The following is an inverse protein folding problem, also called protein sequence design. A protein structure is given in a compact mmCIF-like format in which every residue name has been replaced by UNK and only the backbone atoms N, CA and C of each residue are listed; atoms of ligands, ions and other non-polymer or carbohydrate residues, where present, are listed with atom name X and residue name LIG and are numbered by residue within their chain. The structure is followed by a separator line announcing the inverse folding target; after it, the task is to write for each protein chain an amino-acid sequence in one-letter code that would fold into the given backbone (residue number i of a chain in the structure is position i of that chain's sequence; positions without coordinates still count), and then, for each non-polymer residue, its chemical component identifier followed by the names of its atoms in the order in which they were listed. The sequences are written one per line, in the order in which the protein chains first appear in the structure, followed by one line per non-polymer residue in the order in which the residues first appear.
data_IF_430322180154
#
_entry.id   IF_430322180154
#
_cell.length_a   1.000
_cell.length_b   1.000
_cell.length_c   1.000
_cell.angle_alpha   90.00
_cell.angle_beta   90.00
_cell.angle_gamma   90.00
#
_symmetry.space_group_name_H-M   'P 1'
#
loop_
_entity.id
_entity.type
_entity.pdbx_description
1 polymer ?
#
# COMPACT_ATOMS: atom_id res chain seq x y z
N UNK A 1 0.79 2.58 76.59
CA UNK A 1 1.12 3.84 77.05
C UNK A 1 2.76 4.05 77.08
N UNK A 2 3.35 4.92 76.55
CA UNK A 2 4.60 5.54 76.75
C UNK A 2 6.00 4.75 77.11
N UNK A 3 6.68 4.57 76.52
CA UNK A 3 8.52 5.40 76.79
C UNK A 3 9.13 5.05 77.22
N UNK A 4 10.85 5.12 76.77
CA UNK A 4 12.04 5.04 77.43
C UNK A 4 12.49 3.73 77.37
N UNK A 5 14.05 3.70 77.33
CA UNK A 5 15.05 4.42 77.26
C UNK A 5 16.17 3.66 77.17
N UNK A 6 17.11 3.87 76.64
CA UNK A 6 18.63 3.12 76.41
C UNK A 6 19.44 3.50 77.63
N UNK A 7 20.36 2.56 78.11
CA UNK A 7 21.44 2.48 78.88
C UNK A 7 22.50 1.12 78.82
N UNK A 8 23.58 1.12 78.49
CA UNK A 8 25.30 2.00 78.47
C UNK A 8 26.40 0.85 77.36
N UNK A 9 27.29 0.94 77.52
CA UNK A 9 28.40 2.58 77.56
C UNK A 9 29.51 1.74 77.23
N UNK A 10 30.70 1.96 77.35
CA UNK A 10 32.40 1.36 77.34
C UNK A 10 33.20 2.63 76.18
N UNK A 11 33.55 3.58 76.38
CA UNK A 11 34.54 4.30 75.92
C UNK A 11 36.24 4.00 76.19
N UNK A 12 37.01 4.43 75.36
CA UNK A 12 38.61 4.53 75.34
C UNK A 12 39.42 4.61 74.56
N UNK A 13 39.84 5.77 74.62
CA UNK A 13 40.95 6.39 73.43
C UNK A 13 42.19 6.19 73.22
N UNK A 14 42.85 6.42 72.11
CA UNK A 14 44.18 6.62 72.30
C UNK A 14 44.65 6.94 70.81
N UNK A 15 44.71 8.11 70.23
CA UNK A 15 46.08 8.62 69.75
C UNK A 15 46.48 9.01 68.24
N UNK A 16 46.76 9.96 67.74
CA UNK A 16 47.00 10.07 66.46
C UNK A 16 48.66 10.16 65.89
N UNK A 17 49.28 9.61 65.17
CA UNK A 17 50.02 10.13 64.60
C UNK A 17 50.36 9.44 63.24
N UNK A 18 50.55 10.39 61.89
CA UNK A 18 51.14 9.82 60.48
C UNK A 18 52.59 9.39 60.09
N UNK A 19 53.19 8.66 59.65
CA UNK A 19 53.25 8.60 57.91
C UNK A 19 53.26 7.73 57.08
N UNK A 20 54.38 7.40 55.94
CA UNK A 20 54.16 8.52 54.87
C UNK A 20 54.06 7.68 53.54
N UNK A 21 54.19 8.90 52.56
CA UNK A 21 53.81 8.58 51.17
C UNK A 21 54.79 7.81 50.76
N UNK A 22 54.06 6.84 50.15
CA UNK A 22 54.92 5.28 49.41
C UNK A 22 55.03 6.02 47.92
N UNK A 23 56.64 5.69 47.36
CA UNK A 23 56.57 5.72 46.03
C UNK A 23 56.64 5.30 44.71
N UNK A 24 56.66 6.26 44.28
CA UNK A 24 56.55 5.94 42.41
C UNK A 24 57.43 4.94 41.55
N UNK A 25 56.65 3.87 41.31
CA UNK A 25 58.04 3.10 40.15
C UNK A 25 56.52 2.13 39.09
N UNK A 26 57.21 2.01 37.89
CA UNK A 26 55.68 2.67 36.76
C UNK A 26 55.59 1.26 36.16
N UNK A 27 54.27 2.13 35.39
CA UNK A 27 53.20 0.88 34.64
C UNK A 27 53.46 -0.09 33.80
N UNK A 28 53.18 -1.07 34.41
CA UNK A 28 52.83 -2.27 33.11
C UNK A 28 51.79 -2.66 33.42
N UNK A 29 50.81 -2.47 32.26
CA UNK A 29 48.91 -2.66 31.96
C UNK A 29 48.70 -4.17 32.17
N UNK A 30 47.92 -5.12 32.88
CA UNK A 30 46.55 -6.21 33.08
C UNK A 30 46.54 -6.20 31.98
N UNK A 31 45.42 -6.86 31.74
CA UNK A 31 45.12 -7.67 30.19
C UNK A 31 43.56 -7.44 30.02
N UNK A 32 42.94 -7.29 28.70
CA UNK A 32 42.11 -7.37 28.54
C UNK A 32 41.11 -8.44 28.40
N UNK A 33 40.29 -8.48 29.52
CA UNK A 33 39.34 -9.14 29.84
C UNK A 33 37.38 -8.74 29.39
N UNK A 34 37.41 -9.85 28.35
CA UNK A 34 36.10 -9.78 27.53
C UNK A 34 35.26 -9.89 28.58
N UNK A 35 34.14 -9.22 28.72
CA UNK A 35 32.71 -9.03 29.26
C UNK A 35 31.68 -9.01 28.05
N UNK A 36 31.97 -9.66 27.46
CA UNK A 36 30.16 -9.98 26.18
C UNK A 36 29.08 -9.78 27.04
N UNK A 37 28.38 -8.66 27.05
CA UNK A 37 27.21 -8.45 26.83
C UNK A 37 26.26 -8.23 25.55
N UNK A 38 25.54 -9.09 25.79
CA UNK A 38 24.85 -9.14 24.06
C UNK A 38 24.49 -8.13 23.67
N UNK A 39 24.31 -7.44 22.95
CA UNK A 39 24.01 -5.86 22.19
C UNK A 39 22.58 -6.05 22.41
N UNK A 40 21.94 -5.17 22.62
CA UNK A 40 19.96 -5.22 22.26
C UNK A 40 19.95 -5.33 21.47
N UNK A 41 19.55 -5.92 20.97
CA UNK A 41 18.92 -5.76 19.11
C UNK A 41 17.88 -4.36 19.50
N UNK A 42 18.33 -3.48 18.69
CA UNK A 42 17.35 -2.39 18.17
C UNK A 42 16.27 -2.27 17.71
N UNK A 43 15.69 -2.51 18.49
CA UNK A 43 13.71 -2.95 17.86
C UNK A 43 13.13 -1.35 17.17
N UNK A 44 14.15 -0.40 16.88
CA UNK A 44 13.64 0.78 16.46
C UNK A 44 13.45 -0.10 14.98
N UNK A 45 12.21 0.39 14.07
CA UNK A 45 11.91 0.34 12.91
C UNK A 45 13.17 1.34 11.92
N UNK A 46 13.61 0.76 10.87
CA UNK A 46 13.98 1.60 9.94
C UNK A 46 13.64 2.74 9.81
N UNK A 47 14.52 3.73 9.47
CA UNK A 47 13.86 4.92 9.01
C UNK A 47 13.13 5.20 7.42
N UNK A 48 11.76 5.91 7.83
CA UNK A 48 11.17 5.57 6.68
C UNK A 48 11.59 6.60 5.69
N UNK A 49 11.84 5.60 4.35
CA UNK A 49 12.50 6.59 3.14
C UNK A 49 11.68 8.08 2.76
N UNK A 50 12.45 9.34 2.86
CA UNK A 50 11.50 10.67 2.44
C UNK A 50 10.99 10.11 0.99
N UNK A 51 9.66 10.41 0.61
CA UNK A 51 8.64 10.73 -0.08
C UNK A 51 9.56 11.11 -1.44
N UNK A 52 9.66 10.36 -2.59
CA UNK A 52 9.78 10.37 -3.80
C UNK A 52 9.48 11.49 -4.22
N UNK A 53 9.91 12.39 -4.81
CA UNK A 53 9.55 13.48 -5.67
C UNK A 53 8.33 13.42 -6.60
N UNK A 54 7.71 13.67 -6.88
CA UNK A 54 6.16 13.90 -7.73
C UNK A 54 7.19 13.62 -9.05
N UNK A 55 6.96 12.93 -10.26
CA UNK A 55 6.79 12.11 -11.53
C UNK A 55 7.38 13.54 -12.54
N UNK A 56 8.56 12.89 -12.91
CA UNK A 56 8.94 14.32 -13.98
C UNK A 56 7.82 14.70 -15.19
N UNK A 57 8.07 15.49 -15.57
CA UNK A 57 7.30 15.71 -17.26
C UNK A 57 7.25 14.83 -18.18
N UNK A 58 8.73 14.11 -18.09
CA UNK A 58 9.02 13.43 -18.77
C UNK A 58 8.51 12.08 -18.18
N UNK A 59 7.85 11.53 -17.06
CA UNK A 59 7.05 10.62 -16.53
C UNK A 59 5.61 10.98 -16.89
N UNK A 60 5.10 11.58 -18.07
CA UNK A 60 3.83 11.86 -18.45
C UNK A 60 3.49 10.71 -19.57
N UNK A 61 4.27 10.12 -20.55
CA UNK A 61 4.02 9.51 -21.47
C UNK A 61 4.23 7.77 -20.91
N UNK A 62 3.54 7.16 -21.63
CA UNK A 62 3.96 5.49 -21.70
C UNK A 62 5.19 5.63 -21.89
N UNK A 63 6.24 4.94 -21.63
CA UNK A 63 7.55 4.28 -21.61
C UNK A 63 7.43 2.70 -22.24
N UNK A 64 8.24 2.24 -23.09
CA UNK A 64 8.79 0.97 -23.14
C UNK A 64 8.81 0.11 -22.03
N UNK A 65 8.42 -1.17 -21.65
CA UNK A 65 8.54 -1.82 -20.47
C UNK A 65 10.65 -2.81 -20.30
N UNK A 66 10.78 -2.48 -21.49
CA UNK A 66 11.80 -2.70 -21.73
C UNK A 66 13.14 -2.06 -21.18
N UNK A 67 12.82 -0.51 -20.91
CA UNK A 67 13.62 0.57 -20.50
C UNK A 67 13.99 0.17 -18.75
N UNK A 68 12.85 -0.58 -18.33
CA UNK A 68 12.84 -0.72 -17.10
C UNK A 68 13.84 -2.03 -16.36
N UNK A 69 13.99 -2.55 -17.57
CA UNK A 69 15.58 -3.73 -17.38
C UNK A 69 16.48 -2.92 -17.38
N UNK A 70 17.10 -1.72 -18.13
CA UNK A 70 17.67 -0.63 -18.14
C UNK A 70 18.22 0.02 -16.81
N UNK A 71 17.11 0.25 -16.62
CA UNK A 71 16.71 1.21 -14.90
C UNK A 71 16.57 0.25 -13.45
N UNK A 72 16.33 -0.99 -14.07
CA UNK A 72 16.31 -1.90 -12.53
C UNK A 72 18.01 -2.38 -11.95
N UNK A 73 17.67 -2.27 -10.66
CA UNK A 73 19.31 -2.60 -9.94
C UNK A 73 19.85 -3.93 -10.65
N UNK A 74 21.41 -3.93 -10.68
CA UNK A 74 21.58 -5.61 -10.94
C UNK A 74 21.32 -7.01 -10.71
N UNK A 75 19.88 -6.29 -9.84
CA UNK A 75 19.36 -8.09 -9.39
C UNK A 75 18.94 -8.77 -10.68
N UNK A 76 19.19 -10.03 -11.15
CA UNK A 76 19.09 -11.14 -12.23
C UNK A 76 17.47 -11.63 -12.24
N UNK A 77 16.35 -11.60 -11.19
CA UNK A 77 15.78 -12.07 -10.91
C UNK A 77 14.79 -11.11 -11.45
N UNK A 78 14.50 -9.60 -10.53
CA UNK A 78 13.93 -8.41 -11.42
C UNK A 78 14.19 -8.43 -12.91
N UNK A 79 15.00 -8.57 -13.56
CA UNK A 79 15.66 -8.33 -14.54
C UNK A 79 14.61 -9.35 -15.73
N UNK A 80 14.94 -10.86 -15.06
CA UNK A 80 14.24 -11.87 -16.17
C UNK A 80 12.85 -11.99 -16.05
N UNK A 81 12.27 -11.58 -14.77
CA UNK A 81 10.98 -11.61 -14.66
C UNK A 81 10.49 -10.16 -15.56
N UNK A 82 11.31 -9.06 -15.90
CA UNK A 82 10.75 -8.17 -16.51
C UNK A 82 11.11 -8.98 -18.20
N UNK A 83 11.75 -9.17 -18.23
CA UNK A 83 12.21 -9.90 -19.62
C UNK A 83 10.94 -11.29 -19.92
N UNK A 84 10.24 -11.89 -18.68
CA UNK A 84 8.91 -12.64 -19.21
C UNK A 84 7.99 -11.99 -19.62
N UNK A 85 7.65 -10.56 -18.80
CA UNK A 85 6.80 -9.60 -18.89
C UNK A 85 6.44 -9.28 -20.68
N UNK A 86 7.83 -8.43 -20.63
CA UNK A 86 7.63 -7.61 -21.90
C UNK A 86 7.53 -9.11 -23.20
N UNK A 87 7.39 -10.12 -23.15
CA UNK A 87 6.76 -10.97 -23.60
C UNK A 87 5.00 -10.81 -24.37
N UNK A 88 4.39 -10.21 -23.15
CA UNK A 88 3.16 -9.96 -23.04
C UNK A 88 2.57 -8.13 -23.51
N UNK A 89 3.67 -7.83 -22.34
CA UNK A 89 3.40 -6.30 -22.36
C UNK A 89 4.51 -5.51 -22.83
N UNK A 90 3.45 -4.45 -23.95
CA UNK A 90 4.56 -3.84 -24.44
C UNK A 90 4.85 -1.97 -23.89
N UNK A 91 4.26 -1.36 -23.01
CA UNK A 91 4.59 -0.24 -22.04
C UNK A 91 3.91 -0.31 -21.11
N UNK A 92 4.32 0.86 -20.26
CA UNK A 92 4.14 0.93 -18.95
C UNK A 92 3.82 2.26 -18.54
N UNK A 93 3.19 2.57 -18.25
CA UNK A 93 2.82 4.27 -17.58
C UNK A 93 2.70 4.06 -15.88
N UNK A 94 3.86 4.56 -15.99
CA UNK A 94 4.29 5.28 -14.12
C UNK A 94 3.31 5.84 -13.63
N UNK A 95 2.72 5.63 -12.46
CA UNK A 95 2.41 6.19 -10.91
C UNK A 95 3.56 7.16 -9.84
N UNK A 96 2.81 7.94 -9.41
CA UNK A 96 3.40 8.96 -8.06
C UNK A 96 3.47 7.86 -6.77
N UNK A 97 4.60 7.69 -6.67
CA UNK A 97 5.25 6.66 -5.39
C UNK A 97 4.77 7.54 -4.00
N UNK A 98 3.87 7.84 -3.65
CA UNK A 98 3.49 8.28 -2.21
C UNK A 98 2.71 7.27 -1.18
N UNK A 99 3.08 5.91 -1.86
CA UNK A 99 2.05 5.04 -0.86
C UNK A 99 0.55 4.63 -1.40
N UNK A 100 0.33 5.89 -2.04
CA UNK A 100 -1.17 5.82 -3.06
C UNK A 100 -1.22 4.92 -4.49
N UNK A 101 0.05 4.52 -5.09
CA UNK A 101 0.27 3.99 -6.36
C UNK A 101 -0.56 3.27 -6.61
N UNK A 102 -0.40 2.37 -6.10
CA UNK A 102 -2.23 1.52 -6.07
C UNK A 102 -2.94 1.51 -6.83
N UNK A 103 -3.73 2.71 -5.71
CA UNK A 103 -5.47 3.41 -5.56
C UNK A 103 -5.25 4.23 -7.19
N UNK A 104 -4.10 5.05 -7.62
CA UNK A 104 -4.00 6.03 -8.46
C UNK A 104 -3.56 4.68 -9.42
N UNK A 105 -2.68 4.22 -9.99
CA UNK A 105 -3.23 2.53 -11.15
C UNK A 105 -4.24 2.39 -11.44
N UNK A 106 -5.18 1.96 -10.35
CA UNK A 106 -6.30 1.46 -10.80
C UNK A 106 -7.26 2.32 -11.26
N UNK A 107 -7.71 3.44 -10.11
CA UNK A 107 -8.50 4.15 -10.85
C UNK A 107 -7.74 4.46 -12.43
N UNK A 108 -7.14 5.02 -12.42
CA UNK A 108 -6.50 5.58 -13.48
C UNK A 108 -6.86 5.05 -14.91
N UNK A 109 -6.27 3.74 -15.04
CA UNK A 109 -6.47 2.58 -15.73
C UNK A 109 -8.15 2.04 -16.36
N UNK A 110 -8.56 1.96 -15.13
CA UNK A 110 -10.39 2.00 -15.21
C UNK A 110 -10.87 3.35 -16.05
N UNK A 111 -10.66 4.40 -15.34
CA UNK A 111 -11.02 5.27 -15.96
C UNK A 111 -10.72 5.31 -17.52
N UNK A 112 -9.38 5.59 -17.96
CA UNK A 112 -8.49 5.27 -19.44
C UNK A 112 -9.87 4.31 -20.33
N UNK A 113 -10.08 3.49 -19.64
CA UNK A 113 -11.12 2.28 -20.06
C UNK A 113 -12.84 2.83 -20.49
N UNK A 114 -13.09 3.35 -19.36
CA UNK A 114 -14.40 3.63 -19.36
C UNK A 114 -14.41 4.73 -20.31
N UNK A 115 -13.60 5.80 -20.59
CA UNK A 115 -13.60 6.70 -22.04
C UNK A 115 -13.71 5.87 -23.15
N UNK A 116 -13.48 4.75 -23.09
CA UNK A 116 -12.81 3.86 -24.52
C UNK A 116 -14.12 3.30 -24.72
N UNK A 117 -15.32 3.17 -23.58
CA UNK A 117 -16.82 1.90 -23.73
C UNK A 117 -17.38 2.82 -24.76
N UNK A 118 -18.26 1.70 -25.45
CA UNK A 118 -19.73 2.14 -26.14
C UNK A 118 -20.65 2.98 -24.98
N UNK A 119 -20.90 1.53 -24.26
CA UNK A 119 -21.96 2.06 -22.76
C UNK A 119 -21.49 2.74 -21.95
N UNK A 120 -20.42 4.08 -21.58
CA UNK A 120 -19.81 4.58 -20.50
C UNK A 120 -20.96 4.95 -19.58
N UNK A 121 -21.94 5.16 -19.92
CA UNK A 121 -23.34 5.89 -18.60
C UNK A 121 -23.45 4.59 -17.86
N UNK A 122 -23.97 3.53 -19.03
CA UNK A 122 -24.41 2.46 -17.61
C UNK A 122 -23.16 1.82 -17.07
N UNK A 123 -22.19 2.24 -17.64
CA UNK A 123 -21.03 1.59 -16.75
C UNK A 123 -20.79 2.16 -15.53
N UNK A 124 -20.85 3.74 -15.60
CA UNK A 124 -20.81 4.99 -14.84
C UNK A 124 -21.94 4.44 -13.32
N UNK A 125 -22.77 3.87 -14.21
CA UNK A 125 -24.34 3.86 -12.94
C UNK A 125 -24.16 2.60 -12.44
N UNK A 126 -23.04 1.40 -12.70
CA UNK A 126 -22.59 0.14 -12.15
C UNK A 126 -21.71 0.72 -10.92
N UNK A 127 -21.09 1.55 -11.47
CA UNK A 127 -19.75 1.77 -10.84
C UNK A 127 -20.45 2.63 -9.33
N UNK A 128 -21.49 3.54 -9.77
CA UNK A 128 -21.82 4.47 -8.94
C UNK A 128 -23.12 3.16 -7.67
N UNK A 129 -23.81 2.22 -8.00
CA UNK A 129 -24.28 1.65 -7.58
C UNK A 129 -23.24 0.43 -5.75
N UNK A 130 -22.23 -0.33 -6.65
CA UNK A 130 -21.46 -0.12 -6.00
C UNK A 130 -20.50 0.78 -4.91
N UNK A 131 -20.31 2.31 -5.37
CA UNK A 131 -20.24 2.82 -4.58
C UNK A 131 -21.55 3.54 -3.21
N UNK A 132 -22.60 3.16 -4.14
CA UNK A 132 -24.02 3.41 -3.43
C UNK A 132 -24.15 2.32 -1.98
N UNK A 133 -23.59 0.85 -2.58
CA UNK A 133 -23.40 0.08 -1.12
C UNK A 133 -22.87 -0.13 -0.45
N UNK A 134 -21.16 0.41 -0.58
CA UNK A 134 -20.18 0.61 0.23
C UNK A 134 -20.65 1.86 0.86
N UNK A 135 -21.25 2.81 0.67
CA UNK A 135 -21.65 3.94 1.33
C UNK A 135 -23.02 3.69 2.73
N UNK A 136 -23.89 2.82 1.90
CA UNK A 136 -24.83 2.00 2.84
C UNK A 136 -23.91 1.12 4.20
N UNK A 137 -22.88 0.85 3.73
CA UNK A 137 -22.09 0.08 4.74
C UNK A 137 -21.73 0.71 5.48
N UNK A 138 -20.74 1.82 5.22
CA UNK A 138 -20.27 3.11 6.13
C UNK A 138 -20.65 3.50 6.72
N UNK A 139 -22.11 4.00 6.53
CA UNK A 139 -22.99 4.22 7.49
C UNK A 139 -23.77 3.20 8.94
N UNK A 140 -23.39 1.83 8.46
CA UNK A 140 -23.40 0.99 9.86
C UNK A 140 -21.97 0.75 10.56
N UNK A 141 -20.94 1.16 10.13
CA UNK A 141 -20.10 1.05 10.65
C UNK A 141 -19.72 2.20 12.04
N UNK A 142 -19.27 1.70 13.39
CA UNK A 142 -18.48 2.40 14.38
C UNK A 142 -17.75 3.31 14.14
N UNK A 143 -17.61 4.41 13.54
CA UNK A 143 -16.49 5.48 13.51
C UNK A 143 -16.25 6.01 14.78
N UNK A 144 -15.27 5.52 15.94
CA UNK A 144 -14.91 6.14 17.23
C UNK A 144 -14.39 7.45 16.77
N UNK A 145 -14.43 8.18 18.29
CA UNK A 145 -14.17 9.30 18.04
C UNK A 145 -12.35 9.79 17.37
N UNK A 146 -11.47 8.86 16.88
CA UNK A 146 -10.60 8.95 16.21
C UNK A 146 -10.35 8.70 15.05
N UNK A 147 -11.63 9.02 14.31
CA UNK A 147 -11.84 8.77 13.10
C UNK A 147 -12.59 10.31 12.89
N UNK A 148 -11.58 11.49 11.72
CA UNK A 148 -11.77 11.98 11.64
C UNK A 148 -12.51 12.67 10.54
N UNK A 149 -13.67 11.42 10.09
CA UNK A 149 -14.42 11.64 8.83
C UNK A 149 -15.46 11.62 9.43
N UNK A 150 -16.19 12.76 9.90
CA UNK A 150 -17.56 13.13 10.29
C UNK A 150 -18.44 12.08 8.58
N UNK A 151 -19.55 11.75 8.76
CA UNK A 151 -20.52 11.10 8.03
C UNK A 151 -21.26 12.25 7.35
N UNK A 152 -21.00 13.26 7.90
CA UNK A 152 -21.55 14.55 6.91
C UNK A 152 -20.81 14.52 5.93
N UNK A 153 -18.73 14.39 5.50
CA UNK A 153 -18.31 14.83 4.43
C UNK A 153 -18.04 13.79 3.15
N UNK A 154 -18.64 12.41 3.67
CA UNK A 154 -18.84 10.87 2.79
C UNK A 154 -19.51 11.97 1.67
N UNK A 155 -20.37 12.25 1.50
CA UNK A 155 -21.17 12.64 0.49
C UNK A 155 -20.24 13.69 -0.58
N UNK A 156 -19.60 14.58 0.23
CA UNK A 156 -18.61 15.47 -0.65
C UNK A 156 -18.02 14.48 -1.32
N UNK A 157 -17.42 13.39 -0.63
CA UNK A 157 -16.05 12.87 -1.42
C UNK A 157 -16.77 11.73 -2.29
N UNK A 158 -18.00 11.11 -2.49
CA UNK A 158 -19.19 10.31 -3.23
C UNK A 158 -19.19 11.43 -4.65
N UNK A 159 -20.00 12.65 -4.24
CA UNK A 159 -19.74 13.96 -5.32
C UNK A 159 -18.61 14.07 -6.44
N UNK A 160 -17.48 14.49 -5.70
CA UNK A 160 -16.35 14.46 -6.29
C UNK A 160 -15.76 13.72 -7.29
N UNK A 161 -15.71 12.22 -6.33
CA UNK A 161 -15.77 11.10 -7.41
C UNK A 161 -16.88 10.77 -8.80
N UNK A 162 -18.09 10.92 -8.28
CA UNK A 162 -18.77 11.08 -9.58
C UNK A 162 -18.19 12.20 -10.19
N UNK A 163 -17.99 13.09 -10.00
CA UNK A 163 -17.86 14.77 -10.85
C UNK A 163 -16.66 13.78 -12.13
N UNK A 164 -15.65 13.57 -11.68
CA UNK A 164 -14.18 12.88 -12.26
C UNK A 164 -14.59 11.52 -13.16
N UNK A 165 -15.45 10.78 -12.48
CA UNK A 165 -16.13 9.30 -13.35
C UNK A 165 -16.58 9.77 -15.01
N UNK A 166 -17.97 10.96 -14.41
CA UNK A 166 -18.87 11.67 -15.02
C UNK A 166 -17.97 12.46 -16.65
N UNK A 167 -17.24 13.46 -15.60
CA UNK A 167 -16.55 13.68 -16.73
C UNK A 167 -15.60 13.05 -18.16
N UNK A 168 -15.08 11.70 -17.36
CA UNK A 168 -14.63 11.12 -18.55
C UNK A 168 -15.63 10.35 -19.71
N UNK A 169 -16.28 10.04 -18.70
CA UNK A 169 -17.73 9.44 -19.48
C UNK A 169 -18.44 10.42 -20.94
N UNK A 170 -18.13 11.66 -20.40
CA UNK A 170 -18.29 13.01 -21.31
C UNK A 170 -17.00 13.17 -22.06
N UNK A 171 -16.25 12.50 -22.34
CA UNK A 171 -14.93 12.66 -23.07
C UNK A 171 -13.70 13.71 -22.50
N UNK A 172 -13.76 13.69 -21.17
CA UNK A 172 -12.35 13.88 -20.91
C UNK A 172 -11.11 12.89 -21.38
N UNK A 173 -10.25 13.71 -21.89
CA UNK A 173 -8.94 12.93 -22.35
C UNK A 173 -7.99 12.59 -21.27
N UNK A 174 -7.39 11.43 -22.23
CA UNK A 174 -6.73 10.21 -20.82
C UNK A 174 -5.72 11.38 -20.54
N UNK A 175 -5.33 12.36 -21.16
CA UNK A 175 -3.98 13.30 -21.26
C UNK A 175 -4.48 14.19 -19.86
N UNK A 176 -5.44 14.96 -20.29
CA UNK A 176 -6.09 15.60 -19.42
C UNK A 176 -6.14 14.83 -17.65
N UNK A 177 -7.00 13.70 -17.82
CA UNK A 177 -7.33 12.64 -16.61
C UNK A 177 -5.67 12.38 -15.84
N UNK A 178 -4.67 12.27 -16.98
CA UNK A 178 -3.33 12.00 -16.00
C UNK A 178 -2.85 13.40 -15.63
N UNK A 179 -3.22 14.57 -15.84
CA UNK A 179 -2.75 15.61 -15.47
C UNK A 179 -3.16 15.92 -14.46
N UNK A 180 -4.62 15.38 -13.88
CA UNK A 180 -5.54 15.74 -12.73
C UNK A 180 -5.28 14.77 -12.00
N UNK A 181 -4.76 13.74 -12.44
CA UNK A 181 -4.51 12.42 -11.64
C UNK A 181 -2.73 13.12 -10.74
N UNK A 182 -1.70 13.79 -11.42
CA UNK A 182 -0.86 14.24 -10.96
C UNK A 182 -1.09 15.62 -10.01
N UNK A 183 -2.46 16.26 -10.21
CA UNK A 183 -2.96 17.63 -9.58
C UNK A 183 -2.98 17.27 -8.13
N UNK A 184 -2.26 18.03 -7.36
CA UNK A 184 -2.23 17.60 -5.76
C UNK A 184 -3.93 17.02 -4.64
N UNK A 185 -4.05 18.01 -4.58
CA UNK A 185 -5.29 18.20 -3.72
C UNK A 185 -6.51 17.91 -4.18
N UNK A 186 -6.86 17.67 -5.66
CA UNK A 186 -7.84 16.63 -5.91
C UNK A 186 -7.86 15.35 -6.01
N UNK A 187 -6.63 15.14 -6.29
CA UNK A 187 -6.14 13.81 -6.22
C UNK A 187 -6.28 13.16 -4.51
N UNK A 188 -5.50 14.17 -4.10
CA UNK A 188 -5.66 13.51 -2.40
C UNK A 188 -6.73 13.19 -2.10
N UNK A 189 -7.87 13.82 -2.19
CA UNK A 189 -9.39 13.90 -2.18
C UNK A 189 -9.87 12.40 -2.66
N UNK A 190 -9.51 12.19 -3.70
CA UNK A 190 -10.17 10.87 -4.08
C UNK A 190 -9.22 9.53 -4.12
N UNK A 191 -8.22 9.58 -3.70
CA UNK A 191 -6.95 8.86 -2.98
C UNK A 191 -7.88 8.52 -1.98
N UNK A 192 -7.78 9.35 -1.01
CA UNK A 192 -8.13 9.05 0.53
C UNK A 192 -10.45 8.27 0.51
N UNK A 193 -10.59 9.03 -0.41
CA UNK A 193 -11.96 8.39 -1.03
C UNK A 193 -11.78 6.85 -0.81
N UNK A 194 -10.78 6.67 -1.73
CA UNK A 194 -10.83 4.96 -2.19
C UNK A 194 -10.30 4.05 -1.07
N UNK A 195 -9.68 4.56 0.02
CA UNK A 195 -8.78 3.92 1.38
C UNK A 195 -9.72 3.67 1.97
N UNK A 196 -10.89 4.46 1.88
CA UNK A 196 -12.42 4.55 2.64
C UNK A 196 -13.31 3.56 2.36
N UNK A 197 -13.79 3.33 1.16
CA UNK A 197 -14.10 2.38 0.37
C UNK A 197 -13.41 0.83 0.53
N UNK A 198 -12.15 1.02 0.40
CA UNK A 198 -11.30 -0.03 0.99
C UNK A 198 -12.04 -0.44 2.59
N UNK A 199 -11.73 0.11 3.57
CA UNK A 199 -11.79 -0.32 4.88
C UNK A 199 -13.07 -0.28 5.10
N UNK A 200 -14.05 0.27 4.72
CA UNK A 200 -15.64 -0.19 4.15
C UNK A 200 -15.54 -1.88 4.28
N UNK A 201 -15.28 -2.40 2.86
CA UNK A 201 -15.18 -3.52 2.39
C UNK A 201 -14.57 -4.82 3.59
N UNK A 202 -12.94 -4.16 4.08
CA UNK A 202 -12.94 -5.39 4.92
C UNK A 202 -13.30 -4.69 6.49
N UNK A 203 -13.56 -4.17 6.86
CA UNK A 203 -14.42 -3.73 7.91
C UNK A 203 -16.05 -5.22 8.26
N UNK A 204 -16.17 -4.52 6.94
CA UNK A 204 -17.74 -5.46 6.60
C UNK A 204 -17.55 -6.60 6.22
N UNK A 205 -17.04 -7.20 5.55
CA UNK A 205 -16.79 -8.54 5.11
C UNK A 205 -15.95 -9.84 5.65
N UNK A 206 -17.17 -11.09 5.82
CA UNK A 206 -16.14 -11.66 7.12
C UNK A 206 -15.02 -12.23 6.70
N UNK A 207 -14.96 -12.53 5.05
CA UNK A 207 -13.69 -13.23 4.32
C UNK A 207 -12.38 -12.50 4.65
N UNK A 208 -12.47 -11.06 5.27
CA UNK A 208 -10.85 -10.76 5.38
C UNK A 208 -10.52 -11.48 6.85
N UNK A 209 -11.46 -11.69 7.78
CA UNK A 209 -11.36 -11.84 9.35
C UNK A 209 -9.96 -12.97 9.42
N UNK A 210 -9.77 -14.12 8.34
CA UNK A 210 -8.37 -14.84 8.54
C UNK A 210 -7.02 -13.98 8.50
N UNK A 211 -7.43 -12.86 7.68
CA UNK A 211 -6.02 -12.57 7.09
C UNK A 211 -5.52 -11.35 8.44
N UNK A 212 -6.32 -10.88 8.96
CA UNK A 212 -5.74 -9.57 10.14
C UNK A 212 -5.22 -10.29 11.21
N UNK A 213 -4.36 -9.63 11.43
CA UNK A 213 -3.22 -10.53 12.96
C UNK A 213 -4.32 -10.86 13.97
N UNK A 214 -4.02 -11.79 14.64
CA UNK A 214 -4.86 -12.14 16.06
C UNK A 214 -4.68 -11.25 16.89
N UNK A 215 -3.19 -10.22 17.06
CA UNK A 215 -2.82 -9.76 18.32
C UNK A 215 -3.40 -8.01 17.61
N UNK A 216 -4.52 -7.73 16.63
CA UNK A 216 -5.35 -6.69 16.19
C UNK A 216 -6.22 -6.75 16.17
N UNK A 217 -6.84 -6.20 16.44
CA UNK A 217 -8.56 -5.69 15.69
C UNK A 217 -8.90 -5.26 14.41
N UNK A 218 -9.51 -5.04 13.81
CA UNK A 218 -9.96 -5.00 12.30
C UNK A 218 -9.76 -3.47 11.78
N UNK A 219 -10.06 -2.12 13.30
CA UNK A 219 -10.05 -0.89 13.06
C UNK A 219 -8.64 -0.65 13.37
N UNK A 220 -7.39 -1.30 13.88
CA UNK A 220 -6.20 -1.18 13.82
C UNK A 220 -5.57 -1.49 12.64
N UNK A 221 -5.79 -2.66 12.41
CA UNK A 221 -5.64 -3.08 11.23
C UNK A 221 -5.84 -2.05 9.85
N UNK A 222 -6.85 -1.63 9.92
CA UNK A 222 -7.25 -0.39 8.84
C UNK A 222 -6.46 0.55 8.69
N UNK A 223 -6.42 0.84 10.65
CA UNK A 223 -6.03 2.40 10.91
C UNK A 223 -4.57 2.07 10.24
N UNK A 224 -3.94 0.86 10.59
CA UNK A 224 -2.08 1.29 10.39
C UNK A 224 -2.12 0.34 8.62
N UNK A 225 -2.99 -0.26 8.12
CA UNK A 225 -2.54 -0.89 6.76
C UNK A 225 -3.51 -0.15 5.56
N UNK A 226 -4.05 0.46 5.77
CA UNK A 226 -5.03 1.13 4.88
C UNK A 226 -5.31 2.20 5.20
N UNK A 227 -4.84 3.20 6.18
CA UNK A 227 -4.61 4.31 6.36
C UNK A 227 -3.43 4.85 5.61
N UNK A 228 -2.45 4.24 7.06
CA UNK A 228 -0.88 4.68 7.41
C UNK A 228 -1.03 5.61 8.59
N UNK A 229 0.06 6.17 8.89
CA UNK A 229 0.19 7.12 10.18
C UNK A 229 -0.05 8.48 9.40
N UNK A 230 -0.76 9.28 10.53
CA UNK A 230 -1.30 10.69 10.16
C UNK A 230 -0.79 10.98 11.70
N UNK A 231 0.27 12.39 11.41
CA UNK A 231 0.63 12.71 12.44
C UNK A 231 -0.20 12.94 13.41
N UNK A 232 -0.58 12.47 14.70
CA UNK A 232 -1.58 13.11 15.67
C UNK A 232 -2.03 14.20 16.04
N UNK A 233 -1.40 15.56 14.99
CA UNK A 233 -1.85 16.30 14.79
C UNK A 233 -3.56 16.90 14.49
N UNK A 234 -4.12 17.54 15.32
CA UNK A 234 -5.60 17.72 15.27
C UNK A 234 -6.28 18.53 13.70
N UNK A 235 -5.24 17.83 12.53
CA UNK A 235 -5.52 18.70 11.29
C UNK A 235 -6.46 17.79 10.88
N UNK A 236 -7.97 18.09 10.18
CA UNK A 236 -9.14 17.13 9.88
C UNK A 236 -8.17 16.50 8.73
N UNK A 237 -8.56 15.28 8.60
CA UNK A 237 -7.99 14.71 7.22
C UNK A 237 -8.28 15.17 5.74
N UNK A 238 -9.38 15.73 5.98
CA UNK A 238 -9.85 16.18 4.95
C UNK A 238 -9.18 17.38 4.33
N UNK A 239 -8.96 18.83 5.30
CA UNK A 239 -8.77 19.42 5.57
C UNK A 239 -6.73 19.40 5.14
N UNK A 240 -6.47 18.04 6.19
CA UNK A 240 -5.14 17.83 5.78
C UNK A 240 -4.76 17.25 3.98
N UNK A 241 -5.80 16.66 3.53
CA UNK A 241 -5.77 16.04 1.62
C UNK A 241 -6.15 17.44 0.95
N UNK A 242 -6.33 18.70 1.20
CA UNK A 242 -6.93 19.38 0.93
C UNK A 242 -5.71 20.33 0.48
N UNK A 243 -4.57 20.56 1.90
CA UNK A 243 -3.74 21.75 2.13
C UNK A 243 -2.54 20.92 2.08
N UNK A 244 -2.27 19.88 2.32
CA UNK A 244 -1.09 19.18 2.71
C UNK A 244 -0.75 17.75 1.74
N UNK A 245 0.08 17.56 1.63
CA UNK A 245 0.12 16.14 0.50
C UNK A 245 0.57 15.15 1.70
N UNK A 246 -0.68 14.03 1.64
CA UNK A 246 -0.36 12.73 2.21
C UNK A 246 1.46 11.95 2.16
N UNK A 247 1.84 12.12 2.24
CA UNK A 247 2.85 11.75 1.80
C UNK A 247 3.60 10.61 2.38
N UNK A 248 2.45 9.95 3.50
CA UNK A 248 2.85 9.23 4.59
C UNK A 248 1.25 7.82 4.53
N UNK A 249 0.90 7.50 3.66
CA UNK A 249 -0.19 6.59 3.35
C UNK A 249 0.49 5.56 3.03
N UNK A 250 0.20 4.01 3.75
CA UNK A 250 0.28 2.63 3.79
C UNK A 250 -0.33 2.10 2.17
N UNK A 251 0.99 1.30 1.29
CA UNK A 251 1.70 1.02 0.68
C UNK A 251 0.13 -0.22 0.49
N UNK A 252 -0.56 -0.43 -0.66
CA UNK A 252 -1.48 -1.34 -0.70
C UNK A 252 -0.99 -2.63 -1.42
N UNK A 253 -1.35 -3.84 -0.36
CA UNK A 253 -1.08 -5.21 -0.16
C UNK A 253 -1.83 -6.10 -0.79
N UNK A 254 -2.24 -7.19 -0.55
CA UNK A 254 -3.23 -8.03 -1.93
C UNK A 254 -4.64 -7.77 -1.36
N UNK A 255 -4.42 -7.90 -0.19
CA UNK A 255 -5.63 -7.80 0.94
C UNK A 255 -6.66 -5.87 0.17
N UNK A 256 -5.69 -5.04 0.70
CA UNK A 256 -6.04 -4.11 0.33
C UNK A 256 -6.61 -3.66 -1.52
N UNK A 257 -5.68 -4.89 -2.05
CA UNK A 257 -6.38 -4.49 -3.87
C UNK A 257 -7.23 -4.94 -3.95
N UNK A 258 -7.82 -6.62 -3.43
CA UNK A 258 -8.63 -7.21 -3.35
C UNK A 258 -10.18 -6.45 -2.40
N UNK A 259 -9.80 -5.64 -2.04
CA UNK A 259 -11.24 -4.87 -1.21
C UNK A 259 -11.26 -3.95 -1.63
N UNK A 260 -10.95 -3.18 -2.33
CA UNK A 260 -11.12 -1.88 -3.24
C UNK A 260 -11.63 -2.58 -4.91
N UNK A 261 -10.88 -3.65 -5.18
CA UNK A 261 -11.17 -4.27 -6.38
C UNK A 261 -12.82 -4.79 -6.05
N UNK A 262 -12.78 -5.47 -5.10
CA UNK A 262 -14.66 -6.00 -4.86
C UNK A 262 -15.35 -4.94 -4.63
N UNK A 263 -14.82 -3.69 -3.64
CA UNK A 263 -15.93 -2.58 -3.21
C UNK A 263 -16.20 -2.34 -4.71
N UNK A 264 -15.79 -2.09 -6.08
CA UNK A 264 -15.73 -1.46 -7.01
C UNK A 264 -16.50 -2.33 -7.93
N UNK A 265 -16.19 -3.81 -7.86
CA UNK A 265 -16.48 -4.49 -8.86
C UNK A 265 -15.63 -4.47 -9.95
N UNK A 266 -14.80 -4.02 -9.60
CA UNK A 266 -13.54 -4.08 -11.34
C UNK A 266 -12.54 -5.30 -11.27
N UNK A 267 -12.44 -6.05 -11.97
CA UNK A 267 -11.50 -6.86 -12.37
C UNK A 267 -10.04 -6.32 -12.56
N UNK A 268 -9.40 -7.30 -11.66
CA UNK A 268 -8.07 -6.61 -12.19
C UNK A 268 -7.07 -7.86 -12.21
N UNK A 269 -5.77 -7.79 -13.22
CA UNK A 269 -4.69 -8.26 -13.16
C UNK A 269 -3.62 -7.56 -12.52
N UNK A 270 -2.69 -8.48 -11.62
CA UNK A 270 -1.34 -7.72 -10.80
C UNK A 270 -0.22 -8.60 -10.82
N UNK A 271 0.91 -8.00 -11.64
CA UNK A 271 1.68 -8.88 -12.15
C UNK A 271 2.68 -7.87 -11.02
N UNK A 272 3.22 -9.34 -10.64
CA UNK A 272 4.34 -9.13 -9.28
C UNK A 272 6.17 -9.53 -9.69
N UNK A 273 6.79 -8.04 -9.59
CA UNK A 273 8.12 -8.18 -9.50
C UNK A 273 8.54 -8.33 -8.20
N UNK A 274 9.20 -9.15 -7.89
CA UNK A 274 9.69 -9.03 -6.69
C UNK A 274 11.21 -9.90 -7.06
N UNK A 275 12.07 -9.81 -5.87
CA UNK A 275 13.38 -10.64 -5.67
C UNK A 275 13.11 -12.13 -5.34
N UNK A 276 12.27 -12.64 -4.91
CA UNK A 276 11.93 -14.02 -4.66
C UNK A 276 11.75 -14.86 -5.87
N UNK A 277 13.08 -16.14 -5.78
CA UNK A 277 12.85 -16.87 -6.74
C UNK A 277 12.88 -18.19 -6.15
N UNK A 278 12.32 -19.36 -6.47
CA UNK A 278 12.74 -20.79 -6.00
C UNK A 278 13.97 -21.57 -5.58
N UNK A 279 15.04 -21.56 -5.12
CA UNK A 279 16.50 -22.11 -5.41
C UNK A 279 15.97 -23.52 -6.34
N UNK A 280 16.90 -23.50 -7.72
CA UNK A 280 16.98 -24.46 -8.40
C UNK A 280 15.37 -24.57 -9.59
N UNK A 281 14.96 -23.44 -9.48
CA UNK A 281 13.98 -23.56 -10.16
C UNK A 281 14.28 -22.05 -11.58
N UNK A 282 13.19 -22.22 -12.51
CA UNK A 282 13.75 -21.37 -13.24
C UNK A 282 12.88 -19.93 -12.76
N UNK A 283 13.44 -18.58 -13.10
CA UNK A 283 12.60 -17.91 -12.78
C UNK A 283 11.20 -17.56 -13.26
N UNK A 284 10.28 -17.14 -12.75
CA UNK A 284 8.75 -17.40 -12.86
C UNK A 284 7.63 -15.78 -12.10
N UNK A 285 7.26 -15.38 -13.12
CA UNK A 285 6.30 -14.12 -12.54
C UNK A 285 5.10 -14.79 -12.21
N UNK A 286 5.13 -13.77 -10.71
CA UNK A 286 3.73 -14.26 -10.07
C UNK A 286 2.09 -13.38 -10.69
N UNK A 287 1.00 -13.94 -11.13
CA UNK A 287 0.35 -12.93 -11.46
C UNK A 287 -1.03 -13.37 -10.08
N UNK A 288 -1.62 -12.34 -10.07
CA UNK A 288 -2.77 -12.45 -8.98
C UNK A 288 -3.92 -11.57 -10.10
N UNK A 289 -4.75 -12.53 -10.06
CA UNK A 289 -6.16 -12.31 -10.79
C UNK A 289 -7.55 -12.08 -9.77
N UNK A 290 -7.80 -10.62 -9.87
CA UNK A 290 -9.20 -10.68 -9.38
C UNK A 290 -10.29 -10.64 -9.72
N UNK A 291 -11.33 -10.94 -8.96
CA UNK A 291 -12.39 -11.06 -10.12
C UNK A 291 -13.95 -10.59 -9.54
N UNK A 292 -14.67 -10.00 -10.71
CA UNK A 292 -15.95 -9.36 -9.67
C UNK A 292 -16.49 -10.79 -8.81
N UNK A 293 -17.96 -10.00 -8.15
CA UNK A 293 -18.61 -11.08 -6.67
C UNK A 293 -19.60 -11.38 -7.34
N UNK A 294 -19.86 -10.86 -8.35
CA UNK A 294 -21.21 -11.38 -8.73
C UNK A 294 -21.22 -12.36 -10.53
N UNK A 295 -21.57 -13.75 -10.05
CA UNK A 295 -22.45 -14.27 -11.63
C UNK A 295 -21.83 -15.51 -12.49
N UNK A 296 -21.57 -16.59 -11.35
CA UNK A 296 -22.23 -18.04 -11.50
C UNK A 296 -21.44 -18.74 -10.41
N UNK A 297 -22.67 -19.70 -10.35
CA UNK A 297 -22.63 -20.54 -8.91
C UNK A 297 -21.43 -21.41 -8.89
N UNK A 298 -21.50 -21.43 -7.69
CA UNK A 298 -20.86 -22.88 -6.70
C UNK A 298 -19.09 -22.53 -7.34
N UNK A 299 -18.15 -21.68 -7.03
CA UNK A 299 -16.82 -21.47 -7.01
C UNK A 299 -16.61 -20.53 -5.54
N UNK A 300 -15.47 -21.09 -4.75
CA UNK A 300 -15.20 -19.83 -3.97
C UNK A 300 -14.61 -18.82 -4.74
N UNK A 301 -14.69 -17.66 -3.54
CA UNK A 301 -14.43 -15.99 -3.90
C UNK A 301 -12.84 -16.30 -4.65
N UNK A 302 -12.39 -15.91 -5.41
CA UNK A 302 -10.79 -16.82 -5.81
C UNK A 302 -10.01 -15.30 -6.04
N UNK A 303 -9.26 -14.44 -5.24
CA UNK A 303 -8.14 -14.53 -5.89
C UNK A 303 -7.28 -15.50 -6.66
N UNK A 304 -7.14 -15.39 -7.71
CA UNK A 304 -6.25 -16.38 -8.35
C UNK A 304 -4.44 -16.24 -8.99
N UNK A 305 -4.15 -17.14 -7.58
CA UNK A 305 -2.82 -17.03 -8.04
C UNK A 305 -2.55 -17.43 -9.03
N UNK A 306 -1.31 -17.42 -9.66
CA UNK A 306 -0.53 -18.16 -10.65
C UNK A 306 0.84 -17.85 -10.98
N UNK A 307 1.55 -18.54 -11.74
CA UNK A 307 2.93 -18.63 -11.91
C UNK A 307 3.36 -18.74 -13.46
N UNK A 308 3.80 -17.85 -13.92
CA UNK A 308 4.57 -18.26 -15.46
C UNK A 308 6.24 -17.62 -15.93
N UNK A 309 6.68 -18.75 -16.33
CA UNK A 309 8.14 -18.72 -16.74
C UNK A 309 7.59 -18.42 -18.35
N UNK A 310 9.29 -17.95 -18.99
CA UNK A 310 9.51 -18.19 -19.88
C UNK A 310 8.70 -18.66 -21.37
N UNK A 311 8.91 -19.99 -21.37
CA UNK A 311 8.43 -20.68 -22.03
C UNK A 311 6.75 -21.46 -21.90
N UNK A 312 6.31 -20.47 -21.00
CA UNK A 312 4.64 -20.59 -20.90
C UNK A 312 3.89 -19.75 -22.40
N UNK A 313 3.20 -20.94 -22.69
CA UNK A 313 2.67 -20.02 -24.37
C UNK A 313 1.80 -19.57 -23.74
N UNK A 314 1.71 -18.32 -24.19
CA UNK A 314 1.07 -16.67 -24.36
C UNK A 314 0.00 -16.65 -25.54
N UNK A 315 -1.16 -16.70 -24.58
CA UNK A 315 -2.56 -16.25 -25.40
C UNK A 315 -2.34 -14.79 -25.71
N UNK A 316 -2.86 -13.99 -26.57
CA UNK A 316 -3.41 -12.77 -26.53
C UNK A 316 -4.60 -11.95 -25.91
N UNK A 317 -4.25 -11.13 -24.97
CA UNK A 317 -5.49 -10.55 -23.91
C UNK A 317 -6.37 -9.90 -25.49
N UNK A 318 -7.21 -10.62 -25.85
CA UNK A 318 -8.47 -10.75 -27.62
C UNK A 318 -9.60 -9.38 -26.13
N UNK A 319 -9.79 -8.36 -26.72
CA UNK A 319 -10.76 -7.27 -26.09
C UNK A 319 -12.07 -8.47 -26.27
N UNK A 320 -12.86 -9.04 -25.85
CA UNK A 320 -14.11 -9.66 -25.71
C UNK A 320 -15.30 -8.35 -26.28
N UNK A 321 -16.23 -8.96 -26.81
CA UNK A 321 -17.60 -7.93 -27.33
C UNK A 321 -18.49 -7.49 -25.92
N UNK A 322 -18.44 -8.29 -25.12
CA UNK A 322 -19.93 -8.09 -24.17
C UNK A 322 -19.68 -7.75 -22.63
N UNK A 323 -18.41 -7.88 -22.36
CA UNK A 323 -17.82 -7.45 -21.13
C UNK A 323 -16.35 -6.68 -21.03
N UNK A 324 -16.92 -4.90 -20.85
CA UNK A 324 -15.47 -4.21 -20.96
C UNK A 324 -14.33 -4.62 -20.26
N UNK A 325 -14.48 -5.24 -19.15
CA UNK A 325 -13.53 -5.45 -18.51
C UNK A 325 -12.62 -6.71 -18.51
N UNK A 326 -13.43 -7.64 -19.31
CA UNK A 326 -12.69 -9.38 -19.10
C UNK A 326 -12.61 -9.43 -20.75
N UNK A 327 -10.97 -10.12 -21.07
CA UNK A 327 -11.27 -10.85 -22.45
C UNK A 327 -11.86 -11.81 -22.49
N UNK A 328 -11.71 -12.03 -23.61
CA UNK A 328 -12.73 -13.58 -24.15
C UNK A 328 -12.77 -14.29 -23.89
N UNK A 329 -11.60 -15.00 -23.02
CA UNK A 329 -11.09 -15.84 -22.07
C UNK A 329 -11.44 -15.38 -20.54
N UNK A 330 -12.07 -14.70 -20.30
CA UNK A 330 -12.63 -13.96 -18.95
C UNK A 330 -11.47 -13.82 -18.10
N UNK A 331 -10.49 -13.19 -19.05
CA UNK A 331 -9.30 -12.51 -17.55
C UNK A 331 -9.42 -11.12 -18.19
N UNK A 332 -8.86 -10.43 -16.69
CA UNK A 332 -9.22 -9.13 -16.38
C UNK A 332 -8.32 -8.30 -17.51
N UNK A 333 -8.64 -7.18 -17.83
CA UNK A 333 -7.73 -6.28 -19.00
C UNK A 333 -7.19 -5.44 -18.16
N UNK A 334 -7.53 -4.70 -17.17
CA UNK A 334 -7.17 -3.90 -16.28
C UNK A 334 -5.46 -4.33 -16.10
N UNK A 335 -4.41 -4.53 -16.34
CA UNK A 335 -2.79 -4.71 -15.15
C UNK A 335 -2.13 -4.10 -15.21
N UNK A 336 -1.61 -4.15 -13.84
CA UNK A 336 -0.97 -3.59 -13.42
C UNK A 336 0.41 -4.57 -12.92
N UNK A 337 1.34 -3.59 -12.82
CA UNK A 337 2.57 -3.64 -12.44
C UNK A 337 3.16 -3.51 -10.67
N UNK A 338 3.06 -4.78 -10.08
CA UNK A 338 3.61 -4.49 -8.54
C UNK A 338 5.04 -4.74 -8.58
N UNK A 339 5.85 -3.69 -7.59
CA UNK A 339 7.31 -3.66 -7.67
C UNK A 339 7.16 -3.44 -6.00
N UNK A 340 8.62 -3.29 -5.30
CA UNK A 340 9.09 -3.11 -4.11
C UNK A 340 8.29 -1.40 -4.42
N UNK A 341 7.72 -0.61 -3.30
CA UNK A 341 7.42 0.72 -3.06
C UNK A 341 6.65 1.11 -4.14
N UNK A 342 5.73 0.38 -5.53
CA UNK A 342 6.05 1.20 -6.89
C UNK A 342 4.41 0.40 -7.22
N UNK A 343 3.72 0.61 -7.72
CA UNK A 343 2.81 0.10 -8.66
C UNK A 343 2.32 1.16 -10.09
N UNK A 344 2.31 0.48 -10.72
CA UNK A 344 2.30 1.07 -12.32
C UNK A 344 1.74 0.18 -13.19
N UNK A 345 0.57 1.19 -14.43
CA UNK A 345 -0.22 0.30 -15.29
C UNK A 345 1.03 0.00 -16.22
N UNK A 346 0.46 -1.38 -16.68
CA UNK A 346 0.65 -2.26 -17.84
C UNK A 346 -0.23 -2.27 -18.63
N UNK A 347 -0.05 -2.16 -20.10
CA UNK A 347 -0.45 -1.92 -21.45
C UNK A 347 0.36 -3.30 -22.17
N UNK A 348 -1.11 -4.31 -22.58
CA UNK A 348 -0.44 -5.45 -23.56
C UNK A 348 -0.07 -4.99 -24.88
N UNK A 349 0.73 -6.07 -25.56
CA UNK A 349 0.93 -5.84 -26.81
C UNK A 349 0.16 -6.20 -28.21
#
# INVERSE_FOLDING_TARGET
MGSKGTSGGGGGGGGDTTPPSPRRLPLVPPPTSLSREPSAISTSPPPLQPPRAPPRAADRDTEPLSDLILKSSNNYIIQEKIKILSKQYGLLRRTWSDGSCFYRALLFSYLENLGQMQDRQAEVFRLMQCVEVSTKRFYQLEWGEAYLLKPEFLSSLVFEFYCLVNSVANGLTSEKLYERSLEDPSSGTIMYFLRVLTEVEIRTQDIYRPFIPKDMDVVQYCRKKVRGVFPEAKVEALQFCRTKVCHQYAEAEAIQMRALTYALGIPLRVEIVDTKSMPGQAVRVKRLDFFNRSGLGKRPYHIVQSYYSSSTAHKPLERGSNDNLLSLDGTPLLTLLSRHGCCDILYPK
#
